data_IF_438261499809
#
_entry.id   IF_438261499809
#
_cell.length_a   1.000
_cell.length_b   1.000
_cell.length_c   1.000
_cell.angle_alpha   90.00
_cell.angle_beta   90.00
_cell.angle_gamma   90.00
#
_symmetry.space_group_name_H-M   'P 1'
#
loop_
_entity.id
_entity.type
_entity.pdbx_description
1 polymer ?
#
# COMPACT_ATOMS: atom_id res chain seq x y z
N UNK A 1 -9.58 5.10 1.02
CA UNK A 1 -8.98 6.84 0.53
C UNK A 1 -7.68 6.52 0.60
N UNK A 2 -7.00 5.83 0.88
CA UNK A 2 -5.41 6.30 1.07
C UNK A 2 -5.23 5.57 -0.21
N UNK A 3 -5.06 4.77 -0.89
CA UNK A 3 -5.48 3.96 -1.90
C UNK A 3 -5.29 4.81 -3.00
N UNK A 4 -6.83 5.31 -3.43
CA UNK A 4 -7.39 6.18 -4.17
C UNK A 4 -6.36 7.18 -4.36
N UNK A 5 -6.52 8.24 -3.24
CA UNK A 5 -5.04 9.14 -3.34
C UNK A 5 -4.37 9.20 -4.01
N UNK A 6 -3.16 7.85 -3.35
CA UNK A 6 -2.31 7.48 -3.72
C UNK A 6 -2.10 7.18 -5.36
N UNK A 7 -2.72 6.83 -5.88
CA UNK A 7 -3.04 6.13 -7.67
C UNK A 7 -3.35 7.52 -8.47
N UNK A 8 -4.50 7.91 -8.01
CA UNK A 8 -5.64 8.96 -8.56
C UNK A 8 -4.87 10.18 -8.73
N UNK A 9 -4.18 10.90 -7.27
CA UNK A 9 -4.07 12.32 -7.00
C UNK A 9 -2.71 11.99 -6.72
N UNK A 10 -1.55 11.17 -6.55
CA UNK A 10 -0.52 11.61 -6.67
C UNK A 10 0.44 10.63 -7.61
N UNK A 11 -0.22 9.86 -8.48
CA UNK A 11 0.63 9.05 -9.36
C UNK A 11 0.13 9.36 -10.34
N UNK A 12 -1.82 10.29 -10.75
CA UNK A 12 -2.21 10.73 -11.63
C UNK A 12 -2.78 9.46 -13.10
N UNK A 13 -2.47 8.35 -12.01
CA UNK A 13 -2.87 6.95 -12.95
C UNK A 13 -4.59 6.90 -12.99
N UNK A 14 -4.96 6.65 -14.02
CA UNK A 14 -6.14 6.21 -14.49
C UNK A 14 -6.80 4.80 -14.43
N UNK A 15 -7.93 4.36 -14.47
CA UNK A 15 -8.20 2.56 -14.52
C UNK A 15 -7.57 2.18 -15.76
N UNK A 16 -7.82 2.62 -16.82
CA UNK A 16 -7.13 2.55 -18.32
C UNK A 16 -5.76 2.46 -18.34
N UNK A 17 -5.12 2.92 -17.71
CA UNK A 17 -3.60 2.85 -17.44
C UNK A 17 -3.04 1.87 -16.90
N UNK A 18 -3.79 1.30 -16.42
CA UNK A 18 -3.36 -0.38 -15.23
C UNK A 18 -4.03 -1.33 -16.25
N UNK A 19 -4.93 -1.72 -16.77
CA UNK A 19 -5.18 -2.47 -17.87
C UNK A 19 -3.63 -3.42 -18.19
N UNK A 20 -4.20 -4.86 -18.01
CA UNK A 20 -3.11 -5.81 -18.18
C UNK A 20 -1.45 -5.25 -17.58
N UNK A 21 -1.34 -4.26 -16.85
CA UNK A 21 0.07 -3.96 -16.30
C UNK A 21 0.19 -4.83 -15.08
N UNK A 22 1.66 -5.12 -15.04
CA UNK A 22 1.92 -5.67 -13.46
C UNK A 22 2.36 -5.46 -12.40
N UNK A 23 1.57 -5.58 -11.31
CA UNK A 23 1.42 -4.63 -10.12
C UNK A 23 1.91 -5.49 -8.75
N UNK A 24 2.89 -5.06 -8.25
CA UNK A 24 3.13 -5.24 -6.81
C UNK A 24 2.72 -4.56 -6.19
N UNK A 25 1.83 -5.54 -5.25
CA UNK A 25 1.04 -4.74 -3.93
C UNK A 25 1.78 -5.61 -2.55
N UNK A 26 3.01 -4.46 -2.11
CA UNK A 26 3.68 -5.16 -0.54
C UNK A 26 2.60 -4.98 0.71
N UNK A 27 2.12 -6.14 1.47
CA UNK A 27 1.47 -6.19 2.46
C UNK A 27 0.13 -6.24 1.95
N UNK A 28 -0.05 -7.02 1.43
CA UNK A 28 -1.48 -7.36 0.80
C UNK A 28 -2.36 -7.81 1.45
N UNK A 29 -2.30 -8.66 2.56
CA UNK A 29 -3.04 -8.21 3.72
C UNK A 29 -3.87 -7.81 4.78
N UNK A 30 -2.97 -6.38 5.10
CA UNK A 30 -3.49 -5.41 5.76
C UNK A 30 -4.44 -4.31 5.18
N UNK A 31 -4.81 -3.58 6.27
CA UNK A 31 -5.87 -2.33 6.20
C UNK A 31 -6.24 -2.02 4.80
N UNK A 32 -4.81 -1.62 3.75
CA UNK A 32 -4.80 -0.77 2.66
C UNK A 32 -4.36 -1.87 1.49
N UNK A 33 -3.57 -3.17 1.70
CA UNK A 33 -3.30 -4.11 0.73
C UNK A 33 -4.72 -4.48 0.46
N UNK A 34 -5.50 -5.00 1.24
CA UNK A 34 -6.46 -5.75 0.78
C UNK A 34 -7.93 -4.62 0.04
N UNK A 35 -7.86 -3.48 0.32
CA UNK A 35 -8.66 -2.44 -0.59
C UNK A 35 -7.51 -2.57 -1.66
N UNK A 36 -6.35 -2.42 -1.83
CA UNK A 36 -5.57 -2.14 -3.25
C UNK A 36 -6.15 -3.28 -4.49
N UNK A 37 -5.54 -4.39 -3.54
CA UNK A 37 -5.49 -5.88 -4.42
C UNK A 37 -7.21 -5.67 -5.40
N UNK A 38 -8.39 -5.57 -4.95
CA UNK A 38 -9.37 -5.45 -5.56
C UNK A 38 -9.90 -4.26 -6.15
N UNK A 39 -8.71 -2.92 -5.74
CA UNK A 39 -9.63 -2.05 -6.90
C UNK A 39 -8.44 -2.15 -8.38
N UNK A 40 -7.20 -2.63 -7.99
CA UNK A 40 -6.50 -2.69 -9.37
C UNK A 40 -6.68 -3.88 -9.77
N UNK A 41 -7.39 -4.96 -9.07
CA UNK A 41 -7.82 -6.46 -10.32
C UNK A 41 -9.29 -5.66 -10.78
N UNK A 42 -10.12 -4.94 -10.37
CA UNK A 42 -11.08 -4.51 -11.31
C UNK A 42 -10.58 -3.10 -12.27
N UNK A 43 -9.60 -2.68 -11.92
CA UNK A 43 -8.97 -1.65 -13.34
C UNK A 43 -8.19 -2.43 -14.03
N UNK A 44 -8.03 -4.04 -14.04
CA UNK A 44 -7.74 -4.93 -15.10
C UNK A 44 -6.61 -5.09 -14.88
N UNK A 45 -5.72 -4.74 -13.89
CA UNK A 45 -4.20 -5.01 -13.24
C UNK A 45 -4.07 -6.36 -13.09
N UNK A 46 -2.69 -7.29 -13.26
CA UNK A 46 -2.57 -8.43 -13.12
C UNK A 46 -1.55 -8.04 -11.52
N UNK A 47 -2.20 -8.40 -10.22
CA UNK A 47 -1.86 -7.78 -9.03
C UNK A 47 -0.60 -9.54 -8.51
N UNK A 48 0.10 -9.25 -8.02
CA UNK A 48 1.24 -9.87 -7.26
C UNK A 48 1.21 -9.20 -5.39
N UNK A 49 1.27 -9.87 -4.44
CA UNK A 49 1.74 -9.76 -3.32
C UNK A 49 2.30 -10.52 -2.07
N UNK A 50 3.08 -9.62 -1.41
CA UNK A 50 3.52 -10.33 -0.25
C UNK A 50 2.45 -10.41 1.26
N UNK A 51 2.08 -11.28 1.87
CA UNK A 51 1.57 -11.47 2.62
C UNK A 51 2.36 -13.24 3.65
N UNK A 52 1.50 -13.06 4.94
CA UNK A 52 1.81 -14.75 5.56
C UNK A 52 1.00 -15.73 4.31
N UNK A 53 1.78 -17.37 4.94
CA UNK A 53 1.26 -18.09 4.44
C UNK A 53 -0.45 -18.26 4.89
N UNK A 54 -0.45 -18.10 5.96
CA UNK A 54 -1.77 -17.99 6.19
C UNK A 54 -2.85 -16.92 5.88
N UNK A 55 -2.62 -16.09 5.21
CA UNK A 55 -3.09 -15.07 4.51
C UNK A 55 -3.45 -15.27 2.30
N UNK A 56 -2.41 -16.50 2.46
CA UNK A 56 -2.73 -16.35 0.88
C UNK A 56 -4.02 -16.54 0.06
N UNK A 57 -5.19 -17.24 1.25
CA UNK A 57 -6.38 -17.67 0.43
C UNK A 57 -7.06 -16.26 0.25
N UNK A 58 -7.02 -15.72 1.52
CA UNK A 58 -8.03 -14.19 1.48
C UNK A 58 -7.03 -13.09 0.21
N UNK A 59 -6.01 -13.17 0.20
CA UNK A 59 -5.42 -12.49 -0.99
C UNK A 59 -5.93 -12.59 -2.48
N UNK A 60 -5.66 -13.76 -2.59
CA UNK A 60 -6.21 -14.69 -3.50
C UNK A 60 -7.82 -14.51 -3.91
N UNK A 61 -8.32 -14.52 -3.12
CA UNK A 61 -9.85 -14.69 -3.58
C UNK A 61 -10.29 -13.02 -3.30
N UNK A 62 -9.81 -11.96 -2.86
CA UNK A 62 -9.23 -10.63 -3.44
C UNK A 62 -8.70 -10.30 -4.63
N UNK A 63 -7.80 -11.14 -5.35
CA UNK A 63 -7.96 -11.06 -6.67
C UNK A 63 -6.32 -11.23 -7.27
N UNK A 64 -5.81 -11.13 -5.99
CA UNK A 64 -3.85 -11.42 -6.57
C UNK A 64 -3.80 -12.53 -6.84
N UNK A 65 -2.93 -12.93 -7.81
CA UNK A 65 -2.67 -14.01 -8.96
C UNK A 65 -1.41 -14.52 -8.21
N UNK A 66 -0.44 -13.88 -8.26
CA UNK A 66 0.79 -13.87 -7.43
C UNK A 66 0.96 -13.58 -5.65
N UNK A 67 1.13 -14.46 -4.95
CA UNK A 67 1.23 -14.55 -3.56
C UNK A 67 2.65 -15.09 -3.15
N UNK A 68 3.24 -14.72 -2.39
CA UNK A 68 4.36 -14.39 -2.03
C UNK A 68 4.27 -14.54 -0.13
N UNK A 69 4.94 -15.86 0.02
CA UNK A 69 5.28 -15.90 1.92
C UNK A 69 6.54 -15.03 2.48
N UNK A 70 6.16 -13.62 2.74
CA UNK A 70 7.22 -12.78 3.00
C UNK A 70 8.65 -13.60 4.30
N UNK A 71 8.00 -14.83 5.02
CA UNK A 71 8.61 -15.33 5.90
C UNK A 71 9.63 -16.53 5.50
N UNK A 72 9.50 -16.63 4.23
CA UNK A 72 9.88 -17.67 3.46
C UNK A 72 10.51 -17.22 2.11
N UNK A 73 10.29 -16.37 1.18
CA UNK A 73 10.88 -15.89 -0.55
C UNK A 73 10.76 -14.84 0.56
N UNK A 74 11.71 -14.53 -0.85
CA UNK A 74 11.67 -12.73 -1.21
C UNK A 74 10.85 -12.50 -2.42
N UNK A 75 10.34 -11.49 -2.44
CA UNK A 75 10.03 -11.71 -3.42
C UNK A 75 10.62 -10.55 -4.62
N UNK A 76 11.80 -10.29 -4.04
CA UNK A 76 12.52 -9.76 -5.16
C UNK A 76 13.63 -10.44 -6.15
N UNK A 77 13.79 -11.76 -5.84
CA UNK A 77 14.08 -12.72 -6.46
C UNK A 77 13.07 -13.39 -7.05
N UNK A 78 11.85 -13.41 -7.08
CA UNK A 78 10.80 -13.97 -7.92
C UNK A 78 10.48 -13.02 -8.79
N UNK A 79 10.18 -12.06 -8.44
CA UNK A 79 9.48 -11.08 -9.40
C UNK A 79 10.37 -9.73 -10.27
N UNK A 80 9.92 -9.63 -11.43
CA UNK A 80 10.63 -8.69 -12.70
C UNK A 80 9.55 -8.37 -13.19
N UNK A 81 10.54 -6.62 -14.20
CA UNK A 81 9.25 -6.52 -15.05
C UNK A 81 7.83 -6.00 -14.97
N UNK A 82 7.84 -5.40 -13.67
CA UNK A 82 6.50 -4.59 -12.93
C UNK A 82 6.29 -3.29 -13.51
N UNK A 83 5.22 -2.84 -13.70
CA UNK A 83 5.29 -1.49 -14.19
C UNK A 83 5.15 -0.61 -12.68
N UNK A 84 3.85 -1.15 -12.01
CA UNK A 84 3.67 -0.58 -10.50
C UNK A 84 4.32 -1.17 -9.30
N UNK A 85 4.77 -0.42 -8.22
CA UNK A 85 4.53 -1.22 -7.07
C UNK A 85 4.34 -0.21 -5.85
N UNK A 86 3.25 -0.89 -5.34
CA UNK A 86 2.54 0.11 -4.39
C UNK A 86 2.57 -0.59 -2.69
N UNK A 87 3.85 0.31 -2.48
CA UNK A 87 4.64 -0.14 -1.33
C UNK A 87 3.84 0.42 0.04
N UNK A 88 3.01 -0.64 0.95
CA UNK A 88 2.12 0.01 2.28
C UNK A 88 3.15 -0.01 2.90
N UNK A 89 4.55 -0.97 2.86
CA UNK A 89 5.12 -0.56 4.16
C UNK A 89 6.40 0.63 4.42
N UNK A 90 6.73 0.93 2.87
CA UNK A 90 7.77 2.12 2.94
C UNK A 90 8.76 1.75 3.69
N UNK A 91 9.31 2.69 4.72
CA UNK A 91 10.36 2.46 5.60
C UNK A 91 10.32 1.42 6.63
N UNK A 92 9.44 1.06 7.25
CA UNK A 92 8.91 0.47 8.08
C UNK A 92 9.14 -1.07 7.42
N UNK A 93 9.76 -1.35 6.12
CA UNK A 93 10.01 -2.79 5.68
C UNK A 93 11.74 -2.58 5.67
N UNK A 94 12.56 -1.41 6.09
CA UNK A 94 13.63 -1.40 6.25
C UNK A 94 14.05 -0.86 4.62
N UNK A 95 15.62 -0.14 4.72
CA UNK A 95 16.24 0.42 3.43
C UNK A 95 16.33 -0.38 2.18
N UNK A 96 16.42 -1.60 2.30
CA UNK A 96 16.59 -2.56 2.01
C UNK A 96 15.04 -3.15 1.09
N UNK A 97 13.83 -3.13 1.40
CA UNK A 97 13.15 -3.16 0.97
C UNK A 97 12.58 -2.55 0.05
N UNK A 98 12.80 -0.94 -0.02
CA UNK A 98 12.51 0.03 -1.00
C UNK A 98 13.68 -0.48 -2.28
N UNK A 99 14.76 -1.18 -1.96
CA UNK A 99 15.55 -0.83 -2.67
C UNK A 99 15.21 -2.41 -3.69
N UNK A 100 14.61 -3.21 -3.28
CA UNK A 100 14.01 -4.18 -3.91
C UNK A 100 12.86 -4.30 -4.48
N UNK A 101 12.22 -3.55 -3.84
CA UNK A 101 10.59 -2.85 -4.49
C UNK A 101 11.34 -1.96 -5.89
N UNK A 102 12.16 -1.41 -5.71
CA UNK A 102 13.06 -0.68 -6.94
C UNK A 102 13.64 -1.81 -8.18
N UNK A 103 14.31 -2.41 -7.62
CA UNK A 103 14.57 -3.21 -8.65
C UNK A 103 13.71 -4.39 -9.45
N UNK A 104 12.46 -4.81 -9.00
CA UNK A 104 11.27 -5.54 -9.71
C UNK A 104 10.80 -4.87 -10.90
N UNK A 105 11.39 -3.45 -10.68
CA UNK A 105 10.15 -2.43 -11.74
C UNK A 105 11.03 -2.20 -12.60
N UNK A 106 10.66 -2.30 -14.33
CA UNK A 106 11.32 -1.97 -15.36
C UNK A 106 11.68 -0.78 -15.24
N UNK A 107 12.54 -0.19 -15.82
CA UNK A 107 13.56 0.79 -16.15
C UNK A 107 12.65 1.79 -16.87
N UNK A 108 11.93 2.18 -16.74
CA UNK A 108 11.19 3.25 -17.88
C UNK A 108 10.36 4.44 -17.08
N UNK A 109 10.11 5.70 -17.87
CA UNK A 109 8.98 6.50 -17.53
C UNK A 109 7.83 6.27 -17.60
N UNK A 110 7.48 5.45 -17.57
CA UNK A 110 5.86 4.75 -17.46
C UNK A 110 5.98 3.80 -16.31
N UNK A 111 6.80 3.36 -15.68
CA UNK A 111 7.06 2.63 -14.16
C UNK A 111 6.78 3.68 -13.20
N UNK A 112 5.57 3.25 -11.90
CA UNK A 112 6.24 3.96 -11.12
C UNK A 112 6.20 3.41 -9.38
N UNK A 113 6.83 3.80 -8.66
CA UNK A 113 6.81 3.44 -7.22
C UNK A 113 6.03 4.59 -6.39
N UNK A 114 5.29 3.51 -5.51
CA UNK A 114 4.19 4.96 -4.45
C UNK A 114 4.71 4.11 -3.46
N UNK A 115 4.87 4.78 -2.57
CA UNK A 115 5.38 4.31 -1.10
C UNK A 115 4.12 5.36 -0.28
N UNK A 116 3.41 4.66 0.79
CA UNK A 116 2.87 5.32 1.48
C UNK A 116 3.18 5.76 2.92
N UNK A 117 4.28 4.92 3.32
CA UNK A 117 5.19 5.11 4.49
C UNK A 117 6.47 5.63 3.90
N UNK A 118 6.71 6.57 4.61
CA UNK A 118 8.19 7.23 4.33
C UNK A 118 8.91 7.47 4.87
N UNK A 119 10.20 7.63 5.19
CA UNK A 119 10.86 8.63 6.25
C UNK A 119 10.69 10.18 6.51
N UNK A 120 9.94 10.50 5.28
CA UNK A 120 9.93 12.20 5.60
C UNK A 120 9.46 12.41 6.55
N UNK A 121 8.29 12.15 7.28
CA UNK A 121 7.89 12.34 8.37
C UNK A 121 8.24 11.99 9.30
N UNK A 122 8.63 10.70 9.65
CA UNK A 122 9.17 10.31 10.56
C UNK A 122 10.66 11.05 11.53
N UNK A 123 11.42 11.52 10.37
CA UNK A 123 12.57 11.81 9.98
C UNK A 123 11.97 13.05 10.81
N UNK A 124 11.54 14.22 10.54
CA UNK A 124 11.22 15.17 11.14
C UNK A 124 10.18 15.15 12.19
N UNK A 125 9.64 14.05 12.57
CA UNK A 125 8.87 14.12 14.05
C UNK A 125 9.94 13.50 15.11
N UNK A 126 11.19 13.12 14.60
CA UNK A 126 12.67 12.36 15.26
C UNK A 126 13.53 13.67 15.72
N UNK A 127 13.41 13.77 14.16
CA UNK A 127 14.49 15.77 14.56
C UNK A 127 14.43 16.86 14.85
N UNK A 128 12.89 16.87 14.84
CA UNK A 128 12.15 18.15 14.72
C UNK A 128 12.16 19.05 13.34
N UNK A 129 11.24 20.32 12.97
CA UNK A 129 11.54 20.87 11.76
C UNK A 129 12.65 21.45 11.03
N UNK A 130 13.45 21.91 12.02
CA UNK A 130 15.02 22.93 11.70
C UNK A 130 15.68 21.45 10.85
N UNK A 131 16.00 20.10 11.58
CA UNK A 131 16.85 19.46 11.12
C UNK A 131 16.40 18.26 10.41
N UNK A 132 15.25 17.88 10.70
CA UNK A 132 14.33 16.57 10.22
C UNK A 132 14.32 17.27 8.47
N UNK A 133 13.75 18.35 8.44
CA UNK A 133 13.42 19.08 7.13
C UNK A 133 14.45 18.57 5.51
N UNK A 134 15.43 19.46 5.98
CA UNK A 134 16.78 19.10 5.25
C UNK A 134 17.33 17.51 5.44
N UNK A 135 17.10 17.14 6.44
CA UNK A 135 17.63 15.63 6.25
C UNK A 135 16.61 14.37 5.37
N UNK A 136 15.44 14.53 5.43
CA UNK A 136 13.90 14.05 4.58
C UNK A 136 14.21 14.94 3.43
N UNK A 137 14.75 15.51 2.88
CA UNK A 137 14.54 16.43 1.28
C UNK A 137 15.94 15.26 0.89
N UNK A 138 17.54 15.85 1.49
CA UNK A 138 18.74 14.61 1.69
C UNK A 138 18.06 13.11 0.92
N UNK A 139 17.55 12.64 1.84
CA UNK A 139 16.75 11.39 1.55
C UNK A 139 16.05 10.87 0.44
N UNK A 140 15.06 11.76 0.24
CA UNK A 140 14.36 11.84 -1.17
C UNK A 140 15.02 11.84 -2.11
N UNK A 141 16.10 12.73 -2.24
CA UNK A 141 17.31 13.20 -3.34
C UNK A 141 17.89 11.79 -3.46
N UNK A 142 18.41 11.04 -2.83
CA UNK A 142 19.40 10.17 -2.67
C UNK A 142 18.93 8.54 -3.45
N UNK A 143 17.45 8.63 -2.84
CA UNK A 143 16.29 7.74 -2.98
C UNK A 143 15.83 7.45 -4.75
N UNK A 144 15.53 8.98 -4.76
CA UNK A 144 15.34 9.13 -6.02
C UNK A 144 16.82 9.06 -7.39
N UNK A 145 17.60 9.62 -6.89
CA UNK A 145 18.82 9.66 -7.63
C UNK A 145 19.37 8.09 -7.49
N UNK A 146 19.41 7.28 -7.04
CA UNK A 146 19.52 6.01 -7.01
C UNK A 146 18.55 5.03 -7.58
N UNK A 147 17.44 5.71 -8.18
CA UNK A 147 16.37 5.09 -8.56
C UNK A 147 16.81 5.10 -10.55
N UNK A 148 16.28 3.80 -10.92
CA UNK A 148 16.24 3.69 -12.52
C UNK A 148 15.03 5.15 -12.40
N UNK A 149 14.77 5.25 -14.46
CA UNK A 149 13.89 6.41 -15.03
C UNK A 149 12.99 6.07 -14.89
N UNK A 150 12.53 6.17 -13.43
CA UNK A 150 10.76 5.93 -13.06
C UNK A 150 10.02 6.87 -12.38
N UNK A 151 8.41 7.00 -12.32
CA UNK A 151 8.30 8.12 -11.63
C UNK A 151 8.05 7.25 -10.21
N UNK A 152 8.75 8.42 -9.23
CA UNK A 152 8.55 8.53 -7.54
C UNK A 152 7.67 8.82 -6.94
N UNK A 153 6.71 8.11 -6.17
CA UNK A 153 5.62 9.06 -5.76
C UNK A 153 5.43 8.59 -3.94
N UNK A 154 5.58 9.67 -3.14
CA UNK A 154 5.58 9.96 -1.76
C UNK A 154 4.32 10.51 -1.58
N UNK A 155 3.44 9.13 -1.25
CA UNK A 155 1.99 9.40 -1.38
C UNK A 155 1.81 9.71 0.41
N UNK A 156 0.86 11.36 0.25
CA UNK A 156 0.40 11.46 1.64
C UNK A 156 -1.44 11.17 1.64
N UNK A 157 -2.10 10.95 2.75
CA UNK A 157 -3.63 11.54 2.48
C UNK A 157 -4.26 12.62 2.00
N UNK A 158 -5.19 12.49 1.40
CA UNK A 158 -5.71 13.90 0.64
C UNK A 158 -7.18 13.53 0.76
N UNK A 159 -7.82 14.38 1.32
CA UNK A 159 -9.20 13.87 1.42
C UNK A 159 -9.76 14.13 -0.32
N UNK A 160 -10.81 13.11 -0.68
CA UNK A 160 -11.75 13.96 -1.99
C UNK A 160 -13.05 13.41 -1.70
N UNK A 161 -13.86 14.23 -2.10
CA UNK A 161 -15.43 13.66 -2.12
C UNK A 161 -16.24 13.38 -3.01
N UNK A 162 -15.22 13.05 -4.73
CA UNK A 162 -15.71 12.57 -5.65
C UNK A 162 -15.21 10.78 -5.68
N UNK A 163 -13.37 10.89 -4.85
CA UNK A 163 -13.09 9.75 -4.94
C UNK A 163 -13.91 9.00 -3.49
N UNK A 164 -14.27 9.34 -2.38
CA UNK A 164 -15.45 8.43 -1.45
C UNK A 164 -16.46 8.50 -1.98
N UNK A 165 -16.97 9.48 -2.75
CA UNK A 165 -18.48 8.73 -3.54
C UNK A 165 -18.49 7.68 -4.14
N UNK A 166 -17.35 7.59 -5.40
CA UNK A 166 -16.99 6.40 -6.46
C UNK A 166 -16.05 4.87 -5.40
N UNK A 167 -15.88 5.21 -4.03
CA UNK A 167 -15.31 4.06 -3.44
C UNK A 167 -16.90 3.98 -2.86
N UNK A 168 -17.84 4.66 -2.61
CA UNK A 168 -19.16 4.02 -1.81
C UNK A 168 -19.53 3.49 -3.06
N UNK A 169 -19.58 3.79 -4.17
CA UNK A 169 -20.64 3.09 -5.25
C UNK A 169 -20.07 1.68 -5.48
N UNK A 170 -18.49 2.03 -5.43
CA UNK A 170 -17.81 0.40 -5.81
C UNK A 170 -18.23 -0.59 -4.41
N UNK A 171 -18.09 -0.29 -3.06
CA UNK A 171 -19.10 -1.08 -2.29
C UNK A 171 -20.08 -1.37 -1.95
N UNK A 172 -21.69 -0.43 -2.41
CA UNK A 172 -22.06 -0.93 -2.77
C UNK A 172 -22.73 -1.81 -4.38
N UNK A 173 -22.35 -1.75 -5.11
CA UNK A 173 -21.94 -2.91 -6.09
C UNK A 173 -21.13 -4.13 -5.70
N UNK A 174 -20.86 -4.12 -4.53
CA UNK A 174 -19.49 -5.48 -4.10
C UNK A 174 -18.33 -5.46 -4.82
N UNK A 175 -18.02 -4.68 -6.11
CA UNK A 175 -16.68 -4.51 -6.50
C UNK A 175 -15.95 -4.64 -5.15
N UNK A 176 -16.33 -4.04 -4.18
CA UNK A 176 -14.99 -4.05 -3.25
C UNK A 176 -15.44 -4.08 -2.07
N UNK A 177 -15.01 -5.31 -1.35
CA UNK A 177 -15.28 -5.65 -0.23
C UNK A 177 -14.62 -5.63 0.81
N UNK A 178 -15.12 -4.43 2.09
CA UNK A 178 -14.34 -4.29 3.15
C UNK A 178 -13.70 -5.45 3.99
N UNK A 179 -12.65 -5.93 4.04
CA UNK A 179 -12.06 -7.01 4.90
C UNK A 179 -11.96 -6.51 6.61
N UNK A 180 -12.57 -7.08 7.03
CA UNK A 180 -12.59 -6.92 8.36
C UNK A 180 -12.27 -7.56 9.46
N UNK A 181 -11.08 -7.76 10.01
CA UNK A 181 -10.39 -8.41 10.81
C UNK A 181 -11.03 -8.79 12.45
N UNK A 182 -11.54 -7.63 13.24
CA UNK A 182 -12.54 -7.76 14.36
C UNK A 182 -12.95 -6.03 14.65
N UNK A 183 -14.10 -6.29 15.14
CA UNK A 183 -14.67 -5.25 15.90
C UNK A 183 -15.08 -4.77 17.22
N UNK A 184 -14.27 -3.72 17.83
CA UNK A 184 -14.52 -3.40 19.60
C UNK A 184 -15.49 -2.49 19.43
N UNK A 185 -15.81 -2.83 20.98
CA UNK A 185 -17.00 -1.72 21.70
C UNK A 185 -15.70 -0.90 21.85
N UNK A 186 -16.36 0.42 22.19
CA UNK A 186 -15.56 1.69 22.17
C UNK A 186 -14.81 1.69 23.64
N UNK A 187 -15.61 0.55 24.83
CA UNK A 187 -14.85 1.04 26.11
C UNK A 187 -13.36 -0.39 25.66
N UNK A 188 -12.77 -1.10 24.71
CA UNK A 188 -12.16 -1.96 24.63
C UNK A 188 -11.33 -1.43 23.18
N UNK A 189 -10.90 -0.08 23.40
CA UNK A 189 -10.43 0.75 22.50
C UNK A 189 -8.45 0.28 22.73
N UNK A 190 -8.58 -0.06 24.07
CA UNK A 190 -6.89 -0.63 24.06
C UNK A 190 -6.68 -1.62 23.08
N UNK A 191 -7.60 -2.71 23.86
CA UNK A 191 -7.12 -3.97 23.10
C UNK A 191 -7.39 -3.92 21.47
N UNK A 192 -8.09 -3.08 20.95
CA UNK A 192 -7.36 -2.37 19.96
C UNK A 192 -6.93 -1.91 19.02
N UNK A 193 -6.01 -1.12 20.11
CA UNK A 193 -5.13 -0.31 19.53
C UNK A 193 -3.81 -1.80 20.05
N UNK A 194 -3.71 -2.37 20.77
CA UNK A 194 -2.47 -3.63 20.79
C UNK A 194 -2.72 -4.82 19.88
N UNK A 195 -3.71 -4.93 19.25
CA UNK A 195 -4.29 -5.70 18.45
C UNK A 195 -3.63 -4.69 16.74
N UNK A 196 -3.75 -3.89 16.73
CA UNK A 196 -2.99 -3.25 15.72
C UNK A 196 -1.77 -2.85 15.53
N UNK A 197 -1.17 -2.68 17.12
CA UNK A 197 0.61 -2.77 17.17
C UNK A 197 0.74 -4.18 17.11
N UNK A 198 0.07 -5.32 17.15
CA UNK A 198 0.90 -6.15 16.72
C UNK A 198 1.31 -6.47 15.15
N UNK A 199 0.94 -5.87 14.20
CA UNK A 199 0.94 -5.46 12.96
C UNK A 199 0.70 -6.84 12.08
N UNK A 200 -0.25 -7.84 12.92
CA UNK A 200 -0.73 -8.73 12.40
C UNK A 200 -2.19 -8.87 12.02
N UNK A 201 -2.82 -7.68 11.95
CA UNK A 201 -3.99 -7.05 11.66
C UNK A 201 -4.48 -7.99 10.11
N UNK A 202 -5.96 -8.98 9.93
CA UNK A 202 -6.15 -9.05 8.58
C UNK A 202 -7.06 -8.06 8.22
N UNK A 203 -6.70 -7.01 7.04
CA UNK A 203 -7.85 -5.91 6.82
C UNK A 203 -7.72 -4.51 7.82
N UNK A 204 -9.32 -4.58 8.64
CA UNK A 204 -9.27 -2.99 9.37
C UNK A 204 -9.86 -3.93 10.26
N UNK A 205 -9.19 -3.58 12.07
CA UNK A 205 -9.67 -3.22 13.17
C UNK A 205 -11.08 -1.94 13.30
N UNK A 206 -12.33 -2.55 13.65
CA UNK A 206 -13.42 -1.60 13.83
C UNK A 206 -13.65 -1.29 15.44
N UNK A 207 -14.13 -0.04 15.42
CA UNK A 207 -14.70 0.28 16.72
C UNK A 207 -16.02 0.95 16.52
N UNK A 208 -16.59 0.34 17.10
CA UNK A 208 -18.33 -0.10 17.59
C UNK A 208 -18.62 1.30 18.60
N UNK A 209 -18.47 2.59 18.22
CA UNK A 209 -18.81 3.80 19.11
C UNK A 209 -20.32 3.78 19.49
N UNK A 210 -21.35 3.49 18.73
CA UNK A 210 -22.62 3.28 19.31
C UNK A 210 -23.32 2.02 18.58
N UNK A 211 -24.04 1.29 19.78
CA UNK A 211 -25.15 0.35 19.56
C UNK A 211 -26.05 1.25 18.68
N UNK A 212 -26.50 1.49 17.55
CA UNK A 212 -28.45 1.25 17.64
C UNK A 212 -29.35 0.38 18.15
#
# INVERSE_FOLDING_TARGET
>A
MTTWAALIRWAALRPQDLEDKKVFVQAGSGGVGTFAIQLLRHWGAKVATTCSKENHNLVQELGAEITIDYRKEEFSDLLEGYDLVFDCLGDFGGVDSVTKCLNILKANATSHYISLNHAFIRTIDEKGLLLGLPAALKLRYQVKKSAKPINFHWSLYRPSSSGLSELGRMVRAEIIKPVIDSIYPLENIKEAHEKIATSHARGKVVIEVKKE
#
